data_IF_414697987959
#
_entry.id   IF_414697987959
#
_cell.length_a   1.000
_cell.length_b   1.000
_cell.length_c   1.000
_cell.angle_alpha   90.00
_cell.angle_beta   90.00
_cell.angle_gamma   90.00
#
_symmetry.space_group_name_H-M   'P 1'
#
loop_
_entity.id
_entity.type
_entity.pdbx_description
1 polymer ?
#
# COMPACT_ATOMS: atom_id res chain seq x y z
N UNK A 1 -5.17 2.44 -30.30
CA UNK A 1 -4.75 0.80 -29.69
C UNK A 1 -5.45 -0.11 -30.12
N UNK A 2 -5.15 -0.79 -30.32
CA UNK A 2 -5.77 -2.24 -31.08
C UNK A 2 -5.55 -3.25 -30.25
N UNK A 3 -4.36 -3.41 -29.74
CA UNK A 3 -3.65 -4.34 -28.76
C UNK A 3 -2.88 -3.73 -27.40
N UNK A 4 -3.38 -4.73 -26.28
CA UNK A 4 -2.81 -4.71 -24.73
C UNK A 4 -1.38 -4.21 -24.83
N UNK A 5 -0.18 -4.24 -25.82
CA UNK A 5 1.25 -4.09 -25.90
C UNK A 5 1.31 -3.04 -26.43
N UNK A 6 0.32 -2.25 -27.41
CA UNK A 6 0.27 -1.03 -27.77
C UNK A 6 -0.22 0.11 -27.00
N UNK A 7 -1.62 -0.47 -25.86
CA UNK A 7 -1.64 0.75 -25.07
C UNK A 7 -0.14 0.78 -24.10
N UNK A 8 0.45 0.13 -23.68
CA UNK A 8 1.94 -0.22 -22.68
C UNK A 8 2.41 0.85 -23.34
N UNK A 9 2.87 0.45 -24.75
CA UNK A 9 3.89 1.37 -25.21
C UNK A 9 3.60 2.77 -25.32
N UNK A 10 2.25 3.18 -25.77
CA UNK A 10 1.69 4.70 -25.95
C UNK A 10 1.97 5.10 -24.11
N UNK A 11 0.99 4.18 -23.22
CA UNK A 11 1.21 5.00 -22.05
C UNK A 11 2.94 5.41 -21.60
N UNK A 12 3.30 4.13 -21.96
CA UNK A 12 5.31 4.78 -21.33
C UNK A 12 5.70 5.91 -22.16
N UNK A 13 5.40 5.71 -23.67
CA UNK A 13 6.01 7.57 -24.53
C UNK A 13 5.33 8.49 -24.22
N UNK A 14 3.83 8.67 -23.51
CA UNK A 14 3.56 9.83 -22.67
C UNK A 14 3.79 9.99 -21.86
N UNK A 15 4.90 10.82 -21.82
CA UNK A 15 5.76 11.09 -20.62
C UNK A 15 5.23 12.06 -19.75
N UNK A 16 3.86 12.53 -19.74
CA UNK A 16 3.22 13.21 -18.89
C UNK A 16 2.10 12.08 -18.42
N UNK A 17 2.52 11.54 -17.23
CA UNK A 17 1.71 11.11 -16.27
C UNK A 17 0.48 11.64 -15.97
N UNK A 18 0.59 13.36 -15.73
CA UNK A 18 -0.18 14.38 -15.50
C UNK A 18 -1.81 14.54 -15.78
N UNK A 19 -1.37 13.94 -17.28
CA UNK A 19 -2.59 14.70 -17.80
C UNK A 19 -3.52 12.98 -18.02
N UNK A 20 -3.23 11.77 -17.70
CA UNK A 20 -3.74 10.33 -18.25
C UNK A 20 -3.97 10.29 -16.67
N UNK A 21 -5.15 9.72 -15.98
CA UNK A 21 -5.76 8.99 -15.39
C UNK A 21 -5.01 7.54 -14.82
N UNK A 22 -5.58 6.81 -15.87
CA UNK A 22 -5.35 5.32 -15.99
C UNK A 22 -5.59 4.85 -17.24
N UNK A 23 -4.78 3.62 -17.69
CA UNK A 23 -5.28 2.93 -18.30
C UNK A 23 -5.99 1.68 -18.35
N UNK A 24 -7.04 1.41 -18.83
CA UNK A 24 -7.88 0.57 -18.97
C UNK A 24 -8.05 -0.85 -19.98
N UNK A 25 -7.25 -1.86 -19.74
CA UNK A 25 -6.83 -2.99 -20.17
C UNK A 25 -7.92 -3.77 -20.27
N UNK A 26 -8.93 -4.33 -21.61
CA UNK A 26 -9.85 -5.79 -21.72
C UNK A 26 -8.55 -6.51 -22.58
N UNK A 27 -9.18 -7.93 -22.23
CA UNK A 27 -8.89 -9.19 -22.99
C UNK A 27 -8.38 -9.27 -24.72
N UNK A 28 -7.20 -8.94 -25.10
CA UNK A 28 -7.46 -8.61 -26.77
C UNK A 28 -8.65 -9.66 -27.36
N UNK A 29 -8.68 -10.73 -27.12
CA UNK A 29 -9.82 -11.38 -27.46
C UNK A 29 -10.79 -10.85 -27.58
N UNK A 30 -11.18 -10.17 -26.65
CA UNK A 30 -12.84 -9.42 -26.70
C UNK A 30 -12.67 -8.20 -28.46
N UNK A 31 -11.27 -7.87 -29.21
CA UNK A 31 -11.13 -7.18 -30.49
C UNK A 31 -12.52 -7.66 -30.87
N UNK A 32 -13.42 -7.00 -31.39
CA UNK A 32 -14.55 -7.76 -32.68
C UNK A 32 -15.43 -8.78 -31.97
N UNK A 33 -15.28 -9.25 -30.80
CA UNK A 33 -16.19 -10.26 -30.11
C UNK A 33 -17.76 -9.80 -30.10
N UNK A 34 -18.22 -9.42 -30.42
CA UNK A 34 -19.89 -9.55 -30.05
C UNK A 34 -20.79 -10.75 -29.77
N UNK A 35 -21.48 -10.98 -28.65
CA UNK A 35 -21.78 -10.71 -27.38
C UNK A 35 -20.32 -10.78 -26.52
N UNK A 36 -20.54 -9.97 -25.45
CA UNK A 36 -19.50 -9.83 -24.67
C UNK A 36 -19.67 -11.06 -23.61
N UNK A 37 -18.42 -11.87 -22.99
CA UNK A 37 -19.03 -13.10 -22.03
C UNK A 37 -19.31 -12.54 -20.69
N UNK A 38 -19.72 -13.49 -20.29
CA UNK A 38 -19.84 -13.33 -18.66
C UNK A 38 -18.90 -13.05 -18.06
N UNK A 39 -18.09 -13.49 -17.99
CA UNK A 39 -16.67 -12.94 -17.46
C UNK A 39 -15.67 -12.51 -17.78
N UNK A 40 -15.65 -11.46 -17.94
CA UNK A 40 -14.05 -10.81 -18.21
C UNK A 40 -13.18 -9.91 -17.45
N UNK A 41 -11.77 -10.08 -17.77
CA UNK A 41 -10.82 -9.87 -17.17
C UNK A 41 -10.54 -8.54 -17.52
N UNK A 42 -10.56 -7.39 -16.65
CA UNK A 42 -9.90 -6.05 -16.57
C UNK A 42 -8.69 -5.85 -15.54
N UNK A 43 -8.19 -5.59 -16.28
CA UNK A 43 -6.39 -4.90 -16.15
C UNK A 43 -6.59 -2.56 -15.73
N UNK A 44 -6.36 -2.47 -14.65
CA UNK A 44 -6.18 -1.30 -14.84
C UNK A 44 -4.79 -1.19 -14.62
N UNK A 45 -4.30 -0.11 -15.48
CA UNK A 45 -3.21 0.46 -15.28
C UNK A 45 -2.86 1.86 -15.01
N UNK A 46 -2.44 2.11 -13.53
CA UNK A 46 -1.84 3.38 -12.96
C UNK A 46 -0.65 3.80 -13.44
N UNK A 47 -0.19 4.96 -12.88
CA UNK A 47 1.21 5.27 -12.84
C UNK A 47 1.60 4.31 -12.03
N UNK A 48 2.58 4.78 -11.41
CA UNK A 48 3.61 3.86 -10.53
C UNK A 48 3.95 4.98 -9.94
N UNK A 49 3.83 6.25 -9.80
CA UNK A 49 4.05 7.55 -8.58
C UNK A 49 2.54 8.14 -8.61
N UNK A 50 2.75 8.31 -7.36
CA UNK A 50 1.38 9.22 -6.64
C UNK A 50 1.38 10.58 -6.96
N UNK A 51 -0.14 10.88 -7.82
CA UNK A 51 -0.32 12.58 -8.11
C UNK A 51 -0.27 13.31 -6.57
N UNK A 52 -0.99 12.55 -5.57
CA UNK A 52 -0.89 13.06 -4.06
C UNK A 52 0.19 12.94 -3.43
N UNK A 53 1.28 13.40 -3.94
CA UNK A 53 2.73 13.79 -2.76
C UNK A 53 1.96 14.45 -1.07
N UNK A 54 1.69 14.12 -0.61
CA UNK A 54 1.38 14.52 0.82
C UNK A 54 2.49 14.82 1.51
N UNK A 55 3.52 15.81 1.54
CA UNK A 55 4.86 16.67 1.89
C UNK A 55 4.71 16.09 3.26
N UNK A 56 4.75 15.00 3.91
CA UNK A 56 5.10 14.44 5.15
C UNK A 56 6.25 13.97 5.83
N UNK A 57 7.01 15.16 5.71
CA UNK A 57 8.32 14.94 6.01
C UNK A 57 8.95 13.56 6.99
N UNK A 58 9.37 12.65 6.68
CA UNK A 58 9.66 11.06 7.41
C UNK A 58 9.41 10.07 7.38
N UNK A 59 8.32 10.18 6.24
CA UNK A 59 8.01 8.49 5.68
C UNK A 59 9.00 7.88 4.86
N UNK A 60 9.14 6.58 4.47
CA UNK A 60 9.90 5.91 3.49
C UNK A 60 9.47 6.28 2.23
N UNK A 61 10.39 6.33 1.33
CA UNK A 61 10.52 7.01 -0.30
C UNK A 61 9.51 5.85 -0.91
N UNK A 62 8.81 4.62 -0.29
CA UNK A 62 7.84 3.67 -0.74
C UNK A 62 6.39 4.16 -0.57
N UNK A 63 6.49 5.32 0.19
CA UNK A 63 5.09 6.08 0.81
C UNK A 63 4.73 6.93 -0.28
N UNK A 64 5.69 7.01 -1.74
CA UNK A 64 5.26 7.78 -3.06
C UNK A 64 5.34 7.09 -3.88
N UNK A 65 4.86 5.95 -3.92
CA UNK A 65 4.74 5.27 -4.77
C UNK A 65 3.46 4.01 -4.91
N UNK A 66 3.27 3.41 -6.00
CA UNK A 66 2.00 2.30 -5.31
C UNK A 66 3.30 0.95 -5.70
N UNK A 67 3.16 0.44 -4.05
CA UNK A 67 4.42 -0.82 -3.96
C UNK A 67 3.27 -1.71 -4.51
N UNK A 68 3.12 -2.51 -5.47
CA UNK A 68 2.36 -3.36 -5.46
C UNK A 68 3.24 -4.46 -5.62
N UNK A 69 4.50 -5.29 -5.59
CA UNK A 69 5.06 -5.83 -5.08
C UNK A 69 5.27 -6.42 -3.94
N UNK A 70 4.35 -5.66 -2.71
CA UNK A 70 4.39 -6.07 -1.46
C UNK A 70 2.87 -6.28 -1.16
N UNK A 71 2.16 -6.76 -0.48
CA UNK A 71 0.96 -6.80 0.31
C UNK A 71 0.73 -5.76 1.41
N UNK A 72 2.17 -6.27 1.92
CA UNK A 72 1.81 -5.12 3.38
C UNK A 72 3.42 -4.76 3.41
N UNK A 73 3.34 -3.39 4.40
CA UNK A 73 4.65 -2.63 5.18
C UNK A 73 5.32 -3.56 5.00
N UNK A 74 6.42 -3.25 5.22
CA UNK A 74 8.28 -4.22 5.68
C UNK A 74 8.12 -3.95 7.01
N UNK A 75 7.79 -2.74 7.38
CA UNK A 75 7.85 -2.21 8.87
C UNK A 75 6.12 -1.89 9.36
N UNK A 76 6.12 -2.17 11.11
CA UNK A 76 4.79 -2.50 11.03
C UNK A 76 4.93 -0.97 12.25
N UNK A 77 4.30 0.44 12.07
CA UNK A 77 4.32 1.04 13.21
C UNK A 77 3.32 0.62 14.40
N UNK A 78 3.23 0.62 15.74
CA UNK A 78 2.61 0.49 16.66
C UNK A 78 1.15 1.84 16.42
N UNK A 79 -0.06 1.19 16.44
CA UNK A 79 -1.42 2.13 15.92
C UNK A 79 -1.82 2.08 14.77
N UNK A 80 -3.38 2.87 14.38
CA UNK A 80 -3.61 2.61 12.94
C UNK A 80 -2.52 3.23 12.39
N UNK A 81 -2.64 2.57 10.60
CA UNK A 81 -1.64 3.33 9.81
C UNK A 81 -1.38 4.81 9.52
N UNK A 82 -2.88 5.48 9.66
CA UNK A 82 -2.52 6.38 9.56
C UNK A 82 -3.99 6.91 10.75
N UNK A 83 -3.62 7.72 11.27
CA UNK A 83 -4.88 8.71 12.42
C UNK A 83 -5.83 9.85 11.82
N UNK A 84 -4.96 10.55 10.87
CA UNK A 84 -5.53 11.68 10.67
C UNK A 84 -6.73 11.49 9.20
N UNK A 85 -5.93 10.35 8.44
CA UNK A 85 -7.28 9.82 7.69
C UNK A 85 -8.16 8.97 7.58
N UNK A 86 -9.40 8.70 7.35
CA UNK A 86 -10.45 7.80 7.12
C UNK A 86 -10.24 6.92 6.06
N UNK A 87 -9.84 7.31 5.08
CA UNK A 87 -9.61 6.03 4.00
C UNK A 87 -8.52 5.33 4.46
N UNK A 88 -8.10 4.69 3.40
CA UNK A 88 -7.22 3.28 3.69
C UNK A 88 -5.60 3.25 4.03
N UNK A 89 -5.35 4.83 4.37
CA UNK A 89 -3.54 5.63 4.06
C UNK A 89 -3.31 4.82 3.00
N UNK A 90 -1.87 5.27 3.48
CA UNK A 90 -1.08 4.70 1.54
C UNK A 90 -1.43 3.33 1.43
N UNK A 91 -0.83 3.01 0.17
CA UNK A 91 -1.17 3.70 -0.80
C UNK A 91 -2.83 3.96 -1.16
N UNK A 92 -2.68 5.30 -1.67
CA UNK A 92 -3.87 6.39 -1.49
C UNK A 92 -4.95 6.02 -2.49
N UNK A 93 -5.41 4.68 -2.78
CA UNK A 93 -6.74 4.19 -3.65
C UNK A 93 -7.58 4.67 -3.68
N UNK A 94 -8.09 5.66 -3.24
CA UNK A 94 -9.27 6.58 -2.82
C UNK A 94 -8.44 8.08 -3.47
N UNK A 95 -7.57 8.48 -3.12
CA UNK A 95 -7.15 9.74 -3.87
C UNK A 95 -7.01 9.32 -5.17
N UNK A 96 -6.05 8.52 -5.41
CA UNK A 96 -5.80 8.64 -6.74
C UNK A 96 -6.95 7.89 -8.09
N UNK A 97 -8.22 8.05 -7.50
CA UNK A 97 -8.79 7.81 -8.82
C UNK A 97 -9.27 6.39 -8.53
N UNK A 98 -8.36 5.24 -8.09
CA UNK A 98 -8.87 3.82 -8.14
C UNK A 98 -10.23 3.24 -7.67
N UNK A 99 -10.72 3.10 -6.48
CA UNK A 99 -11.85 3.12 -6.43
C UNK A 99 -13.36 3.47 -6.60
N UNK A 100 -12.49 4.79 -7.34
CA UNK A 100 -13.76 5.72 -8.11
C UNK A 100 -13.91 4.73 -10.03
N UNK A 101 -12.91 4.60 -10.35
CA UNK A 101 -12.89 3.74 -11.72
C UNK A 101 -13.48 2.31 -11.69
N UNK A 102 -12.97 1.53 -10.27
CA UNK A 102 -13.18 0.09 -10.34
C UNK A 102 -14.58 0.34 -10.08
N UNK A 103 -15.06 1.42 -9.29
CA UNK A 103 -16.37 1.14 -9.15
C UNK A 103 -17.57 1.77 -10.25
N UNK A 104 -17.23 2.44 -11.07
CA UNK A 104 -17.40 3.14 -12.21
C UNK A 104 -17.69 1.64 -13.53
N UNK A 105 -16.70 1.56 -13.37
CA UNK A 105 -16.55 0.04 -14.38
C UNK A 105 -17.26 -1.04 -13.97
N UNK A 106 -16.80 -1.60 -13.04
CA UNK A 106 -17.94 -2.61 -12.10
C UNK A 106 -19.36 -2.92 -12.90
N UNK A 107 -19.90 -1.09 -11.99
CA UNK A 107 -21.62 -0.82 -12.49
C UNK A 107 -21.55 -0.69 -13.91
N UNK A 108 -20.90 -0.16 -14.89
CA UNK A 108 -20.79 -0.27 -16.32
C UNK A 108 -20.92 -1.61 -17.03
N UNK A 109 -20.27 -2.38 -16.72
CA UNK A 109 -20.36 -4.03 -16.88
C UNK A 109 -21.95 -5.08 -16.41
N UNK A 110 -22.05 -4.45 -14.98
CA UNK A 110 -22.76 -4.95 -14.89
C UNK A 110 -24.07 -4.80 -15.23
N UNK A 111 -24.62 -2.98 -15.70
CA UNK A 111 -25.47 -2.62 -16.29
C UNK A 111 -25.40 -3.57 -17.61
N UNK A 112 -24.42 -4.11 -18.36
CA UNK A 112 -24.62 -4.34 -19.92
C UNK A 112 -24.76 -5.25 -19.79
N UNK A 113 -24.25 -6.33 -18.86
CA UNK A 113 -24.51 -8.00 -18.85
C UNK A 113 -26.14 -8.01 -18.42
N UNK A 114 -26.88 -6.93 -17.63
CA UNK A 114 -28.16 -6.88 -17.29
C UNK A 114 -29.00 -6.61 -18.26
N UNK A 115 -28.83 -5.25 -19.11
CA UNK A 115 -29.31 -5.12 -20.27
C UNK A 115 -29.41 -6.10 -21.20
N UNK A 116 -28.57 -6.66 -21.77
CA UNK A 116 -28.75 -7.63 -22.27
C UNK A 116 -29.43 -8.94 -22.04
N UNK A 117 -28.85 -9.74 -20.76
CA UNK A 117 -29.84 -11.01 -20.16
C UNK A 117 -31.48 -10.22 -20.24
N UNK A 118 -32.09 -9.04 -19.30
CA UNK A 118 -33.01 -8.90 -18.96
C UNK A 118 -33.62 -8.21 -20.00
N UNK A 119 -33.22 -7.43 -20.36
CA UNK A 119 -33.65 -5.89 -20.96
C UNK A 119 -33.76 -4.68 -20.22
N UNK A 120 -33.25 -5.08 -18.85
CA UNK A 120 -33.47 -4.31 -18.21
C UNK A 120 -32.16 -2.91 -17.92
N UNK A 121 -32.35 -1.53 -17.84
CA UNK A 121 -31.25 -0.87 -17.33
C UNK A 121 -31.25 -0.63 -15.84
N UNK A 122 -29.77 -0.86 -15.50
CA UNK A 122 -29.51 -1.29 -14.29
C UNK A 122 -29.04 -0.04 -14.27
N UNK A 123 -29.97 1.77 -13.45
CA UNK A 123 -29.50 2.75 -13.42
C UNK A 123 -28.91 2.98 -12.17
N UNK A 124 -28.40 1.86 -11.04
CA UNK A 124 -27.65 2.45 -9.73
C UNK A 124 -28.28 3.32 -9.00
N UNK A 125 -29.50 3.53 -9.21
CA UNK A 125 -30.47 4.24 -8.36
C UNK A 125 -31.05 3.59 -7.37
N UNK A 126 -30.40 3.73 -6.54
CA UNK A 126 -30.35 2.82 -4.84
C UNK A 126 -29.33 2.04 -4.61
N UNK A 127 -28.27 2.09 -5.51
CA UNK A 127 -26.88 1.55 -4.62
C UNK A 127 -25.58 2.32 -4.91
N UNK A 128 -25.71 2.83 -2.76
CA UNK A 128 -25.11 3.72 -2.43
C UNK A 128 -23.47 2.73 -2.04
N UNK A 129 -22.58 2.86 -2.52
CA UNK A 129 -21.37 2.51 -2.22
C UNK A 129 -20.15 3.79 -1.43
N UNK A 130 -20.30 3.51 -0.54
CA UNK A 130 -19.08 4.18 0.91
C UNK A 130 -17.89 3.64 1.10
N UNK A 131 -16.82 3.94 1.23
CA UNK A 131 -14.91 3.70 1.43
C UNK A 131 -15.50 3.80 3.37
N UNK A 132 -15.60 2.91 3.80
CA UNK A 132 -15.51 2.79 5.60
C UNK A 132 -14.30 2.01 6.10
N UNK A 133 -13.01 2.83 6.83
CA UNK A 133 -12.24 1.90 7.33
C UNK A 133 -12.80 1.35 8.47
N UNK A 134 -12.27 0.46 9.28
CA UNK A 134 -12.60 -0.25 10.24
C UNK A 134 -12.46 0.70 11.51
N UNK A 135 -12.71 0.82 12.46
CA UNK A 135 -12.68 1.51 13.73
C UNK A 135 -11.28 0.88 14.72
N UNK A 136 -10.39 1.70 14.98
CA UNK A 136 -8.84 1.25 15.56
C UNK A 136 -9.57 1.39 17.13
N UNK A 137 -9.10 0.29 17.68
CA UNK A 137 -8.96 0.83 19.31
C UNK A 137 -8.25 1.90 19.94
N UNK A 138 -8.64 2.40 21.01
CA UNK A 138 -8.20 3.88 21.81
C UNK A 138 -6.66 3.05 21.70
N UNK A 139 -5.99 4.08 21.26
CA UNK A 139 -4.41 3.76 21.16
C UNK A 139 -3.55 5.46 21.30
N UNK A 140 -2.27 5.46 21.79
CA UNK A 140 -1.87 6.48 22.47
C UNK A 140 -0.18 6.41 21.24
N UNK A 141 0.34 7.52 20.58
CA UNK A 141 0.83 7.81 19.94
C UNK A 141 2.09 8.11 21.01
N UNK A 142 3.49 7.21 21.13
CA UNK A 142 4.77 7.26 21.44
C UNK A 142 5.32 6.91 21.17
N UNK A 143 6.22 8.03 20.10
CA UNK A 143 7.76 7.45 19.24
C UNK A 143 8.81 7.26 19.88
N UNK A 144 8.38 8.27 21.17
CA UNK A 144 9.66 7.95 21.78
C UNK A 144 9.96 7.15 22.34
N UNK A 145 8.92 6.14 22.89
CA UNK A 145 8.67 4.93 23.31
C UNK A 145 9.52 3.74 22.68
N UNK A 146 8.92 4.17 21.50
CA UNK A 146 9.33 3.16 20.18
C UNK A 146 10.95 3.31 20.14
N UNK A 147 11.24 4.71 19.99
CA UNK A 147 12.64 4.77 19.41
C UNK A 147 13.78 4.06 21.08
N UNK A 148 13.38 4.44 22.10
CA UNK A 148 14.14 4.22 23.26
C UNK A 148 14.33 2.72 23.76
N UNK A 149 13.35 2.03 22.97
CA UNK A 149 13.12 0.43 23.43
C UNK A 149 14.47 -0.35 22.44
N UNK A 150 14.66 0.61 21.75
CA UNK A 150 16.06 0.03 20.21
C UNK A 150 17.54 0.32 20.92
N UNK A 151 16.98 2.08 22.14
CA UNK A 151 18.62 2.31 22.60
C UNK A 151 18.82 1.66 24.37
N UNK A 152 17.90 1.32 24.44
CA UNK A 152 17.87 0.96 26.01
C UNK A 152 18.81 -0.27 25.79
N UNK A 153 18.72 -1.21 25.51
CA UNK A 153 19.23 -2.20 25.78
C UNK A 153 21.10 -1.80 25.20
N UNK A 154 20.73 -1.43 24.04
CA UNK A 154 22.49 -0.89 23.64
C UNK A 154 23.10 -0.05 24.80
N UNK A 155 23.31 0.75 25.44
CA UNK A 155 23.11 1.37 26.55
C UNK A 155 23.05 0.72 27.76
N UNK A 156 22.40 -0.19 28.24
CA UNK A 156 22.99 -1.34 29.34
C UNK A 156 23.92 -1.99 28.74
N UNK A 157 24.35 -2.34 28.00
CA UNK A 157 25.48 -3.09 27.08
C UNK A 157 26.58 -2.53 27.66
N UNK A 158 26.33 -1.25 27.05
CA UNK A 158 27.93 -0.07 27.23
C UNK A 158 28.38 -0.18 28.63
N UNK A 159 27.05 -0.02 29.15
CA UNK A 159 27.00 0.23 30.89
C UNK A 159 27.93 -0.45 31.60
N UNK A 160 26.95 -1.93 31.19
CA UNK A 160 28.17 -2.90 31.95
C UNK A 160 28.90 -3.74 31.27
N UNK A 161 29.69 -3.32 30.37
CA UNK A 161 30.44 -3.91 29.87
C UNK A 161 31.79 -3.18 30.47
N UNK A 162 32.62 -2.40 31.12
CA UNK A 162 33.29 -1.72 32.03
C UNK A 162 33.23 -2.88 32.71
N UNK A 163 32.14 -2.99 33.86
CA UNK A 163 31.90 -4.10 35.02
C UNK A 163 31.89 -5.17 34.23
N UNK A 164 32.13 -6.13 33.22
CA UNK A 164 31.80 -7.55 32.82
C UNK A 164 33.53 -7.67 32.63
N UNK A 165 34.29 -6.82 32.12
CA UNK A 165 35.77 -6.87 31.73
C UNK A 165 36.64 -6.63 32.96
N UNK A 166 36.00 -5.84 33.81
CA UNK A 166 36.20 -5.70 35.14
C UNK A 166 36.84 -7.25 36.18
N UNK A 167 35.22 -7.68 35.89
CA UNK A 167 34.96 -9.00 37.03
C UNK A 167 35.66 -10.14 36.17
N UNK A 168 36.01 -10.43 34.84
CA UNK A 168 36.08 -11.34 34.21
C UNK A 168 37.93 -11.65 34.70
N UNK A 169 38.80 -10.26 34.15
CA UNK A 169 39.93 -10.19 34.67
C UNK A 169 40.34 -10.00 35.91
N UNK A 170 39.61 -9.76 37.01
CA UNK A 170 39.61 -10.48 38.23
C UNK A 170 39.82 -11.43 38.66
N UNK A 171 38.80 -12.41 37.91
CA UNK A 171 38.48 -13.77 38.57
C UNK A 171 40.04 -14.69 37.59
N UNK A 172 40.20 -13.93 36.56
CA UNK A 172 40.92 -14.55 35.46
C UNK A 172 42.63 -14.34 36.51
N UNK A 173 42.70 -13.41 36.93
CA UNK A 173 44.25 -12.92 37.86
C UNK A 173 43.89 -14.28 39.13
N UNK A 174 42.58 -14.19 39.73
CA UNK A 174 42.40 -15.25 41.03
C UNK A 174 42.81 -16.39 40.25
N UNK A 175 42.41 -17.06 39.54
CA UNK A 175 42.73 -17.92 38.96
C UNK A 175 44.02 -18.64 38.45
N UNK A 176 44.84 -17.53 38.00
CA UNK A 176 46.04 -17.65 37.47
C UNK A 176 46.93 -17.70 38.62
N UNK A 177 46.89 -17.04 39.62
CA UNK A 177 47.94 -16.61 40.85
C UNK A 177 47.38 -17.65 41.84
N UNK A 178 46.22 -18.61 41.55
CA UNK A 178 45.86 -19.82 43.09
C UNK A 178 45.69 -19.12 44.46
N UNK A 179 44.90 -17.97 44.18
CA UNK A 179 44.60 -17.14 45.51
C UNK A 179 43.62 -17.82 45.98
N UNK A 180 42.62 -18.50 45.75
CA UNK A 180 41.57 -19.93 45.56
C UNK A 180 40.72 -20.14 44.28
#
# INVERSE_FOLDING_TARGET
VKNSEQLVTDLYKQIDADKNLAGIQFDDNLGGNYPLPHTIDVTLRFPGELRKSDNIKGEDSNAYSWATNVLFPTYQLPGPRDFLLNHGAKPEYKAEGFLQIQEELSLAIINHLKRRERGENFTGNGLHIQMQRFPYPKWISDKLLSTMRLFIPLLVMLGTAYSCVNNVRAVALEKEKQLK
#
